data_IF_562324662066
#
_entry.id   IF_562324662066
#
_cell.length_a   1.000
_cell.length_b   1.000
_cell.length_c   1.000
_cell.angle_alpha   90.00
_cell.angle_beta   90.00
_cell.angle_gamma   90.00
#
_symmetry.space_group_name_H-M   'P 1'
#
loop_
_entity.id
_entity.type
_entity.pdbx_description
1 polymer ?
#
# COMPACT_ATOMS: atom_id res chain seq x y z
N UNK A 1 29.76 4.76 7.27
CA UNK A 1 28.63 4.02 6.38
C UNK A 1 27.59 5.16 7.04
N UNK A 2 26.96 5.39 5.47
CA UNK A 2 25.92 5.91 5.87
C UNK A 2 24.72 4.84 5.69
N UNK A 3 24.57 4.40 6.75
CA UNK A 3 23.54 3.59 6.78
C UNK A 3 21.88 4.22 6.53
N UNK A 4 21.24 4.39 4.93
CA UNK A 4 20.08 4.95 5.21
C UNK A 4 19.27 3.62 5.53
N UNK A 5 18.47 3.91 7.07
CA UNK A 5 17.73 3.69 7.80
C UNK A 5 16.61 4.02 7.06
N UNK A 6 16.17 2.13 6.31
CA UNK A 6 14.76 2.36 5.54
C UNK A 6 14.00 2.85 6.83
N UNK A 7 12.80 3.77 6.49
CA UNK A 7 12.06 3.95 7.45
C UNK A 7 11.27 3.12 8.28
N UNK A 8 11.34 3.07 9.75
CA UNK A 8 10.68 2.01 10.25
C UNK A 8 9.42 2.04 10.47
N UNK A 9 8.25 1.23 10.14
CA UNK A 9 7.30 1.52 9.70
C UNK A 9 6.81 0.38 10.46
N UNK A 10 6.55 0.84 12.32
CA UNK A 10 6.21 0.19 13.46
C UNK A 10 4.95 -0.41 12.86
N UNK A 11 4.00 -1.71 13.87
CA UNK A 11 3.07 -2.13 13.61
C UNK A 11 2.25 -1.38 14.27
N UNK A 12 0.89 -0.58 14.44
CA UNK A 12 0.64 -0.35 15.42
C UNK A 12 -0.28 -1.53 16.59
N UNK A 13 -0.38 -2.30 16.29
CA UNK A 13 -0.76 -3.19 17.26
C UNK A 13 0.56 -4.37 18.18
N UNK A 14 1.35 -4.47 17.63
CA UNK A 14 2.79 -5.40 18.03
C UNK A 14 3.61 -4.89 18.36
N UNK A 15 3.99 -3.62 17.23
CA UNK A 15 5.19 -3.03 17.18
C UNK A 15 6.17 -3.38 16.44
N UNK A 16 6.02 -5.01 15.89
CA UNK A 16 6.67 -5.43 14.64
C UNK A 16 6.74 -4.51 13.74
N UNK A 17 8.47 -4.86 13.45
CA UNK A 17 7.99 -3.99 11.26
C UNK A 17 7.07 -4.59 10.53
N UNK A 18 6.24 -3.18 10.03
CA UNK A 18 5.63 -3.89 8.81
C UNK A 18 6.69 -4.31 7.73
N UNK A 19 6.19 -4.85 6.61
CA UNK A 19 6.82 -5.54 5.37
C UNK A 19 5.72 -4.79 4.33
N UNK A 20 6.36 -3.81 3.35
CA UNK A 20 5.51 -3.53 2.46
C UNK A 20 5.72 -4.83 1.40
N UNK A 21 4.20 -4.91 0.55
CA UNK A 21 3.71 -5.96 0.02
C UNK A 21 3.32 -4.70 -1.31
N UNK A 22 3.81 -5.10 -2.52
CA UNK A 22 3.43 -4.47 -4.02
C UNK A 22 2.93 -5.43 -4.87
N UNK A 23 1.91 -5.07 -5.27
CA UNK A 23 1.10 -6.10 -6.12
C UNK A 23 0.67 -5.47 -7.75
N UNK A 24 0.94 -5.80 -8.54
CA UNK A 24 0.52 -5.39 -10.02
C UNK A 24 -0.59 -5.82 -10.63
N UNK A 25 -1.59 -5.59 -11.31
CA UNK A 25 -3.14 -6.07 -11.34
C UNK A 25 -2.98 -5.26 -13.15
N UNK A 26 -3.09 -6.03 -13.75
CA UNK A 26 -2.75 -5.11 -14.94
C UNK A 26 -4.37 -6.05 -15.87
N UNK A 27 -5.00 -5.04 -16.38
CA UNK A 27 -6.31 -5.22 -17.52
C UNK A 27 -6.57 -4.54 -18.17
N UNK A 28 -6.52 -4.70 -19.77
CA UNK A 28 -6.42 -4.53 -20.81
C UNK A 28 -5.32 -3.52 -21.63
N UNK A 29 -5.89 -2.01 -20.90
CA UNK A 29 -5.17 -0.71 -21.18
C UNK A 29 -5.06 -0.26 -20.23
N UNK A 30 -5.28 -0.66 -18.91
CA UNK A 30 -5.43 -0.49 -17.27
C UNK A 30 -3.96 -1.11 -16.49
N UNK A 31 -3.55 -0.74 -15.69
CA UNK A 31 -2.96 -1.37 -14.72
C UNK A 31 -2.84 -0.93 -13.26
N UNK A 32 -2.74 -1.41 -12.21
CA UNK A 32 -2.86 -0.86 -11.05
C UNK A 32 -2.01 -1.50 -10.13
N UNK A 33 -0.71 -0.23 -10.08
CA UNK A 33 0.21 -0.73 -8.32
C UNK A 33 -0.69 -0.48 -7.20
N UNK A 34 -0.87 -1.62 -6.44
CA UNK A 34 -1.09 -1.60 -5.14
C UNK A 34 -0.16 -1.62 -4.05
N UNK A 35 -0.25 -0.80 -2.94
CA UNK A 35 1.22 -1.06 -1.87
C UNK A 35 0.34 -0.96 -0.52
N UNK A 36 0.70 -1.72 0.12
CA UNK A 36 -0.53 -2.60 1.52
C UNK A 36 1.19 -2.91 2.21
N UNK A 37 1.22 -2.49 3.88
CA UNK A 37 2.04 -2.70 4.16
C UNK A 37 1.15 -3.65 5.35
N UNK A 38 2.19 -5.06 6.00
CA UNK A 38 1.42 -5.78 6.18
C UNK A 38 2.15 -6.41 7.48
N UNK A 39 2.05 -6.84 8.73
CA UNK A 39 2.27 -7.23 9.62
C UNK A 39 2.91 -8.62 9.77
N UNK A 40 3.91 -9.40 9.33
CA UNK A 40 4.47 -10.79 9.45
C UNK A 40 3.51 -11.45 10.48
N UNK A 41 3.84 -10.91 11.58
CA UNK A 41 3.50 -11.40 12.91
C UNK A 41 1.80 -11.60 13.33
N UNK A 42 1.16 -10.21 13.39
CA UNK A 42 0.27 -10.25 13.84
C UNK A 42 -1.41 -10.04 12.77
N UNK A 43 -0.46 -10.47 11.56
CA UNK A 43 -1.59 -9.91 10.28
C UNK A 43 -2.18 -8.86 10.16
N UNK A 44 -1.46 -8.19 10.86
CA UNK A 44 -2.26 -6.74 10.74
C UNK A 44 -1.95 -6.09 8.97
N UNK A 45 -2.69 -5.53 8.09
CA UNK A 45 -2.75 -4.78 6.95
C UNK A 45 -3.30 -3.22 6.94
N UNK A 46 -2.42 -2.54 5.99
CA UNK A 46 -2.87 -0.97 5.95
C UNK A 46 -2.44 -0.79 4.45
N UNK A 47 -3.48 -0.55 4.00
CA UNK A 47 -3.72 -0.60 2.24
C UNK A 47 -3.25 0.71 2.22
N UNK A 48 -2.58 2.12 2.04
CA UNK A 48 -1.87 2.57 2.27
C UNK A 48 -1.75 3.27 0.09
N UNK A 49 -1.87 3.10 -0.54
CA UNK A 49 -1.77 3.72 -1.43
C UNK A 49 -2.30 2.53 -3.12
N UNK A 50 -2.38 3.29 -3.90
CA UNK A 50 -3.13 2.51 -5.25
C UNK A 50 -2.33 3.32 -6.52
N UNK A 51 -1.40 2.97 -7.37
CA UNK A 51 -1.29 3.67 -8.41
C UNK A 51 -2.18 3.15 -9.79
N UNK A 52 -3.08 3.67 -10.27
CA UNK A 52 -4.10 3.35 -11.45
C UNK A 52 -2.91 4.33 -12.70
N UNK A 53 -2.60 3.03 -13.42
CA UNK A 53 -1.69 3.85 -15.11
C UNK A 53 -2.91 3.40 -15.67
N UNK A 54 -3.24 4.04 -17.18
CA UNK A 54 -4.26 3.96 -18.03
C UNK A 54 -3.83 4.34 -19.53
N UNK A 55 -3.40 3.40 -20.32
CA UNK A 55 -3.14 4.30 -21.55
C UNK A 55 -4.10 4.65 -22.54
N UNK A 56 -4.00 5.74 -22.67
CA UNK A 56 -4.74 6.48 -23.72
C UNK A 56 -4.50 7.22 -24.81
N UNK A 57 -4.42 6.48 -26.41
CA UNK A 57 -3.68 6.37 -27.24
C UNK A 57 -2.76 6.62 -26.94
N UNK A 58 -1.61 7.27 -27.50
CA UNK A 58 -0.51 7.98 -27.18
C UNK A 58 0.34 7.87 -26.09
N UNK A 59 -0.97 8.56 -24.88
CA UNK A 59 -0.60 8.99 -23.53
C UNK A 59 -0.97 8.08 -22.46
N UNK A 60 -0.27 8.63 -21.76
CA UNK A 60 -0.54 7.49 -19.62
C UNK A 60 -0.99 8.13 -19.08
N UNK A 61 -2.32 8.02 -18.90
CA UNK A 61 -2.89 8.26 -17.36
C UNK A 61 -2.45 7.83 -16.20
N UNK A 62 -2.00 8.78 -15.15
CA UNK A 62 -0.91 8.27 -14.30
C UNK A 62 -1.98 9.03 -13.10
N UNK A 63 -2.79 8.36 -11.92
CA UNK A 63 -3.89 8.51 -11.02
C UNK A 63 -3.16 7.57 -9.96
N UNK A 64 -2.75 8.77 -8.53
CA UNK A 64 -2.25 7.98 -7.31
C UNK A 64 -3.27 8.41 -6.44
N UNK A 65 -3.60 7.44 -5.86
CA UNK A 65 -4.82 7.59 -4.74
C UNK A 65 -4.38 6.96 -3.40
N UNK A 66 -4.35 7.74 -2.70
CA UNK A 66 -3.85 7.51 -1.00
C UNK A 66 -5.65 7.02 -0.45
N UNK A 67 -5.38 6.51 0.54
CA UNK A 67 -6.33 5.74 1.01
C UNK A 67 -6.15 6.39 2.35
N UNK A 68 -6.44 7.10 2.80
CA UNK A 68 -6.85 7.22 4.54
C UNK A 68 -7.43 6.20 5.45
N UNK A 69 -6.22 5.71 6.00
CA UNK A 69 -6.84 4.14 7.33
C UNK A 69 -7.82 5.20 7.88
N UNK A 70 -9.13 5.51 7.43
CA UNK A 70 -9.95 6.09 8.97
C UNK A 70 -9.70 4.88 9.82
N UNK A 71 -8.98 5.48 11.31
CA UNK A 71 -9.04 4.77 12.60
C UNK A 71 -10.03 3.92 13.09
N UNK A 72 -9.93 2.78 12.69
CA UNK A 72 -10.89 1.68 13.89
C UNK A 72 -12.26 1.88 13.99
N UNK A 73 -12.78 1.68 13.02
CA UNK A 73 -14.27 1.75 13.72
C UNK A 73 -14.26 0.33 13.71
N UNK A 74 -14.57 -0.14 15.42
CA UNK A 74 -14.94 -1.13 16.26
C UNK A 74 -16.17 -1.68 15.03
N UNK A 75 -15.53 -3.55 14.78
CA UNK A 75 -16.70 -4.30 14.50
C UNK A 75 -17.93 -4.01 16.08
N UNK A 76 -18.65 -3.68 16.20
CA UNK A 76 -20.03 -4.53 16.95
C UNK A 76 -20.01 -5.79 16.74
N UNK A 77 -20.00 -6.71 17.64
CA UNK A 77 -20.01 -7.89 17.94
C UNK A 77 -21.34 -8.42 17.31
#
# INVERSE_FOLDING_TARGET
>A
MFKHGMPYNPCPRCKNELQLSIEVEKKQKMATISYTYICPVCKYKDVNEYIELQLNGNKVLVRRIRLKTDSQKKLPQ
#
